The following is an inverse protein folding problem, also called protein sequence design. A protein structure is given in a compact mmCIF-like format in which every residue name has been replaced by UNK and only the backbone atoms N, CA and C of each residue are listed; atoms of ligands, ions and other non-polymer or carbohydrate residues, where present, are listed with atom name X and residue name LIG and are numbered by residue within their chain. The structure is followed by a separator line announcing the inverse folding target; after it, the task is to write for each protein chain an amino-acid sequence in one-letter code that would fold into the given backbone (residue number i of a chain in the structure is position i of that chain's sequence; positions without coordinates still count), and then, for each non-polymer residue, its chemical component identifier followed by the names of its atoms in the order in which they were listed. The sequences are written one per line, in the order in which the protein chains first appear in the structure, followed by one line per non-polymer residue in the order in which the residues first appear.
data_IF_566249846246
#
_entry.id   IF_566249846246
#
_cell.length_a   1.000
_cell.length_b   1.000
_cell.length_c   1.000
_cell.angle_alpha   90.00
_cell.angle_beta   90.00
_cell.angle_gamma   90.00
#
_symmetry.space_group_name_H-M   'P 1'
#
loop_
_entity.id
_entity.type
_entity.pdbx_description
1 polymer ?
#
# COMPACT_ATOMS: atom_id res chain seq x y z
N UNK A 1 -25.97 -19.96 -30.07
CA UNK A 1 -24.52 -19.65 -28.57
C UNK A 1 -24.43 -17.87 -29.31
N UNK A 2 -24.42 -17.48 -27.93
CA UNK A 2 -24.33 -15.66 -28.11
C UNK A 2 -24.01 -15.60 -27.01
N UNK A 3 -22.61 -15.92 -26.39
CA UNK A 3 -21.87 -15.53 -25.38
C UNK A 3 -21.64 -13.85 -25.09
N UNK A 4 -22.35 -13.41 -24.07
CA UNK A 4 -22.38 -12.20 -23.40
C UNK A 4 -21.09 -12.20 -22.70
N UNK A 5 -19.74 -11.79 -22.87
CA UNK A 5 -18.53 -12.10 -22.13
C UNK A 5 -18.60 -10.63 -21.21
N UNK A 6 -19.41 -9.60 -21.18
CA UNK A 6 -18.85 -7.89 -20.60
C UNK A 6 -20.08 -8.05 -19.81
N UNK A 7 -20.53 -8.40 -19.07
CA UNK A 7 -21.08 -8.03 -17.31
C UNK A 7 -19.69 -8.57 -16.14
N UNK A 8 -18.82 -7.84 -16.22
CA UNK A 8 -18.18 -7.26 -15.53
C UNK A 8 -18.91 -6.40 -14.85
N UNK A 9 -19.73 -7.37 -13.68
CA UNK A 9 -20.33 -6.53 -12.66
C UNK A 9 -18.87 -5.77 -11.68
N UNK A 10 -18.56 -4.50 -11.92
CA UNK A 10 -17.73 -4.10 -11.03
C UNK A 10 -18.50 -3.19 -10.01
N UNK A 11 -19.15 -4.45 -9.25
CA UNK A 11 -19.84 -4.14 -7.56
C UNK A 11 -18.85 -4.31 -7.36
N UNK A 12 -17.44 -3.54 -7.27
CA UNK A 12 -16.54 -3.59 -6.10
C UNK A 12 -17.01 -2.38 -5.29
N UNK A 13 -17.68 -3.28 -3.92
CA UNK A 13 -18.03 -2.19 -2.64
C UNK A 13 -17.21 -0.93 -3.02
N UNK A 14 -18.06 0.71 -3.34
CA UNK A 14 -17.80 1.80 -3.38
C UNK A 14 -16.62 2.11 -2.82
N UNK A 15 -15.32 1.84 -2.63
CA UNK A 15 -14.01 2.41 -1.90
C UNK A 15 -14.02 3.63 -2.45
N UNK A 16 -13.80 4.27 -1.57
CA UNK A 16 -13.99 5.92 -1.27
C UNK A 16 -13.33 6.45 -2.43
N UNK A 17 -13.70 7.47 -3.20
CA UNK A 17 -13.03 8.12 -4.81
C UNK A 17 -11.46 8.71 -4.38
N UNK A 18 -10.68 7.80 -4.48
CA UNK A 18 -9.28 7.43 -4.41
C UNK A 18 -8.69 6.73 -3.92
N UNK A 19 -8.90 5.87 -2.70
CA UNK A 19 -8.31 4.39 -2.25
C UNK A 19 -8.50 3.53 -2.84
N UNK A 20 -7.22 2.79 -2.65
CA UNK A 20 -7.61 1.77 -3.42
C UNK A 20 -6.98 0.55 -2.25
N UNK A 21 -7.48 -0.53 -2.71
CA UNK A 21 -7.38 -1.70 -2.32
C UNK A 21 -6.25 -2.38 -1.67
N UNK A 22 -5.08 -2.67 -1.35
CA UNK A 22 -3.78 -3.00 -0.55
C UNK A 22 -3.55 -4.12 -2.13
N UNK A 23 -2.24 -3.62 -2.88
CA UNK A 23 -1.97 -3.97 -3.80
C UNK A 23 -0.43 -4.45 -3.37
N UNK A 24 -0.01 -5.33 -4.16
CA UNK A 24 1.20 -5.66 -4.32
C UNK A 24 2.52 -4.36 -4.53
N UNK A 25 3.79 -5.11 -4.15
CA UNK A 25 4.60 -3.11 -3.85
C UNK A 25 4.75 -3.46 -5.71
N UNK A 26 4.72 -1.73 -5.89
CA UNK A 26 5.49 -1.54 -7.38
C UNK A 26 6.72 -1.86 -7.16
N UNK A 27 7.37 -2.56 -8.07
CA UNK A 27 8.94 -3.01 -8.52
C UNK A 27 10.12 -1.88 -7.94
N UNK A 28 9.58 -0.79 -8.57
CA UNK A 28 10.74 0.40 -7.83
C UNK A 28 10.68 0.97 -6.16
N UNK A 29 9.58 0.07 -5.72
CA UNK A 29 9.54 0.45 -4.27
C UNK A 29 10.27 -0.83 -3.63
N UNK A 30 9.71 -2.28 -4.07
CA UNK A 30 10.64 -2.90 -3.68
C UNK A 30 12.32 -3.38 -3.85
N UNK A 31 12.67 -2.56 -5.10
CA UNK A 31 14.44 -2.79 -4.98
C UNK A 31 14.22 -1.63 -4.96
N UNK A 32 13.88 -0.37 -4.22
CA UNK A 32 14.66 0.46 -3.47
C UNK A 32 14.55 -0.14 -1.52
N UNK A 33 13.88 -0.71 -0.89
CA UNK A 33 13.47 -1.74 0.39
C UNK A 33 14.74 -2.39 0.25
N UNK A 34 15.07 -3.43 -1.08
CA UNK A 34 16.22 -4.26 -1.24
C UNK A 34 17.82 -4.13 -0.89
N UNK A 35 17.48 -2.56 -1.77
CA UNK A 35 18.74 -2.38 -2.27
C UNK A 35 19.79 -1.01 -1.26
N UNK A 36 18.32 -0.28 -0.72
CA UNK A 36 18.82 0.95 -0.22
C UNK A 36 18.59 0.49 1.50
N UNK A 37 17.70 0.27 1.63
CA UNK A 37 17.27 -0.70 3.34
C UNK A 37 17.92 -1.65 3.42
N UNK A 38 18.76 -2.69 2.81
CA UNK A 38 19.56 -3.65 2.65
C UNK A 38 18.24 -5.02 3.14
N UNK A 39 17.45 -4.88 3.05
CA UNK A 39 15.96 -6.32 3.26
C UNK A 39 16.06 -7.34 2.98
N UNK A 40 15.35 -8.05 2.95
CA UNK A 40 15.26 -9.49 2.35
C UNK A 40 14.55 -9.39 1.24
N UNK A 41 15.34 -10.05 -0.01
CA UNK A 41 14.26 -9.67 -1.31
C UNK A 41 12.73 -10.18 -1.32
N UNK A 42 12.86 -11.69 -0.45
CA UNK A 42 11.90 -12.74 -0.46
C UNK A 42 10.94 -11.84 0.59
N UNK A 43 10.94 -11.35 1.61
CA UNK A 43 10.66 -10.41 2.43
C UNK A 43 9.46 -9.42 1.88
N UNK A 44 10.28 -8.92 1.27
CA UNK A 44 9.56 -7.59 0.82
C UNK A 44 8.39 -8.06 -0.30
N UNK A 45 8.93 -9.06 -0.73
CA UNK A 45 7.59 -9.20 -2.24
C UNK A 45 6.09 -9.82 -1.27
N UNK A 46 6.41 -10.26 0.16
CA UNK A 46 5.45 -10.52 0.54
C UNK A 46 4.27 -9.22 1.21
N UNK A 47 5.34 -7.97 1.11
CA UNK A 47 5.00 -7.32 1.92
C UNK A 47 3.85 -6.67 1.13
N UNK A 48 2.25 -5.87 1.34
CA UNK A 48 1.12 -5.30 0.66
C UNK A 48 1.55 -3.68 1.15
N UNK A 49 0.86 -3.08 -0.01
CA UNK A 49 0.97 -1.70 0.00
C UNK A 49 -0.96 -1.38 -0.29
N UNK A 50 -0.72 -0.55 1.16
CA UNK A 50 -2.59 0.21 0.64
C UNK A 50 -1.62 2.12 -0.35
N UNK A 51 -2.64 2.53 -0.77
CA UNK A 51 -2.65 3.35 -1.90
C UNK A 51 -3.59 4.42 -1.05
N UNK A 52 -3.38 5.68 -0.86
CA UNK A 52 -4.56 6.59 -1.20
C UNK A 52 -4.05 7.59 -2.38
N UNK A 53 -4.85 8.47 -3.10
CA UNK A 53 -4.95 9.51 -3.20
C UNK A 53 -5.47 10.72 -2.37
N UNK A 54 -4.74 11.98 -2.51
CA UNK A 54 -4.74 12.86 -1.88
C UNK A 54 -5.98 13.63 -2.57
N UNK A 55 -7.19 14.62 -1.53
CA UNK A 55 -8.12 15.08 -2.26
C UNK A 55 -7.75 16.01 -2.87
N UNK A 56 -6.38 16.92 -2.08
CA UNK A 56 -5.86 18.44 -2.17
C UNK A 56 -5.36 18.02 -3.78
N UNK A 57 -4.44 16.85 -4.10
CA UNK A 57 -3.57 16.80 -4.69
C UNK A 57 -3.69 15.15 -5.85
N UNK A 58 -4.32 15.07 -6.59
CA UNK A 58 -4.74 13.99 -7.42
C UNK A 58 -3.15 13.10 -8.06
N UNK A 59 -2.12 14.07 -8.52
CA UNK A 59 -0.87 13.80 -8.67
C UNK A 59 0.09 12.93 -7.41
N UNK A 60 -0.74 13.53 -6.02
CA UNK A 60 0.35 13.05 -4.87
C UNK A 60 -0.59 11.45 -4.45
N UNK A 61 -0.01 10.52 -4.40
CA UNK A 61 -0.79 9.24 -3.86
C UNK A 61 0.30 9.02 -2.88
N UNK A 62 -0.16 9.00 -1.28
CA UNK A 62 0.06 8.06 -0.19
C UNK A 62 0.04 6.79 -0.11
N UNK A 63 0.92 6.06 -0.06
CA UNK A 63 1.33 4.62 0.34
C UNK A 63 1.57 4.37 1.65
N UNK A 64 1.28 3.23 2.27
CA UNK A 64 2.08 2.13 3.37
C UNK A 64 1.79 1.02 3.26
N UNK A 65 3.02 0.50 3.47
CA UNK A 65 3.30 -1.04 3.04
C UNK A 65 3.24 -1.50 4.73
N UNK A 66 2.72 -2.59 4.57
CA UNK A 66 2.26 -3.24 5.83
C UNK A 66 2.55 -4.81 5.35
N UNK A 67 2.90 -5.77 6.90
CA UNK A 67 3.08 -7.53 6.06
C UNK A 67 1.71 -7.66 6.51
N UNK A 68 1.28 -8.77 5.33
CA UNK A 68 -0.27 -9.43 5.90
C UNK A 68 -0.03 -10.29 6.41
N UNK A 69 0.86 -10.84 7.05
CA UNK A 69 1.10 -12.02 7.77
C UNK A 69 1.57 -11.19 9.24
N UNK A 70 1.80 -9.93 9.43
CA UNK A 70 1.65 -9.66 10.77
C UNK A 70 -0.06 -9.13 10.87
N UNK A 71 -0.22 -8.18 9.86
CA UNK A 71 -1.97 -8.32 10.21
C UNK A 71 -2.71 -9.09 10.23
N UNK A 72 -2.86 -10.33 9.71
CA UNK A 72 -3.38 -11.73 9.96
C UNK A 72 -3.80 -11.55 11.03
N UNK A 73 -1.97 -12.00 11.87
CA UNK A 73 -1.43 -12.41 13.42
C UNK A 73 -2.41 -11.12 14.17
N UNK A 74 -2.43 -10.22 14.52
CA UNK A 74 -3.02 -9.15 14.83
C UNK A 74 -4.60 -9.25 14.70
N UNK A 75 -5.42 -10.34 13.90
CA UNK A 75 -6.86 -10.22 13.59
C UNK A 75 -7.53 -8.78 12.94
N UNK A 76 -6.52 -7.95 12.44
CA UNK A 76 -6.40 -6.34 11.51
C UNK A 76 -7.20 -6.86 10.31
N UNK A 77 -8.41 -6.61 10.36
CA UNK A 77 -8.48 -6.72 8.61
C UNK A 77 -8.32 -5.26 8.31
N UNK A 78 -6.84 -5.22 7.39
CA UNK A 78 -7.00 -3.98 6.39
C UNK A 78 -7.47 -4.62 5.05
N UNK A 79 -8.53 -3.65 5.00
CA UNK A 79 -9.39 -3.63 3.69
C UNK A 79 -9.24 -2.53 3.04
N UNK A 80 -8.62 -1.30 3.49
CA UNK A 80 -8.29 -0.04 2.53
C UNK A 80 -7.08 0.94 3.75
N UNK A 81 -7.21 1.69 3.10
CA UNK A 81 -5.70 3.13 3.50
C UNK A 81 -5.93 3.06 5.05
N UNK A 82 -7.59 3.75 5.18
CA UNK A 82 -8.19 4.28 6.24
C UNK A 82 -8.02 3.58 7.67
N UNK A 83 -8.13 1.96 7.36
CA UNK A 83 -8.46 0.53 7.84
C UNK A 83 -6.63 0.48 8.66
N UNK A 84 -5.68 1.16 7.85
CA UNK A 84 -4.35 0.79 8.44
C UNK A 84 -4.10 2.06 9.75
N UNK A 85 -5.02 3.36 9.18
CA UNK A 85 -4.49 4.36 10.37
C UNK A 85 -5.49 3.97 11.60
N UNK A 86 -6.03 2.51 12.23
CA UNK A 86 -6.57 2.20 13.24
C UNK A 86 -5.06 1.15 13.89
N UNK A 87 -4.31 0.71 13.11
CA UNK A 87 -2.79 0.13 12.96
C UNK A 87 -2.15 0.39 12.80
N UNK A 88 -1.81 2.19 13.46
CA UNK A 88 -0.46 2.63 12.77
C UNK A 88 1.28 1.57 13.45
N UNK A 89 0.57 0.49 14.03
CA UNK A 89 1.96 -0.20 14.46
C UNK A 89 2.09 -1.71 13.47
N UNK A 90 0.94 -1.54 12.46
CA UNK A 90 1.05 -2.60 11.47
C UNK A 90 2.28 -1.85 9.96
N UNK A 91 2.06 -0.84 10.31
CA UNK A 91 2.62 -0.49 9.10
C UNK A 91 4.07 0.18 9.36
N UNK A 92 4.56 -0.67 8.60
CA UNK A 92 6.39 -0.63 8.56
C UNK A 92 6.85 0.31 7.85
N UNK A 93 6.18 0.94 6.36
CA UNK A 93 6.76 1.53 6.09
C UNK A 93 5.73 2.50 5.28
N UNK A 94 5.93 3.79 5.63
CA UNK A 94 4.78 4.81 4.97
C UNK A 94 5.33 5.83 4.49
N UNK A 95 5.09 6.62 2.74
CA UNK A 95 5.73 7.16 2.07
C UNK A 95 4.07 8.04 1.29
N UNK A 96 4.72 8.81 0.23
CA UNK A 96 3.94 9.40 -0.69
C UNK A 96 4.52 9.79 -1.93
N UNK A 97 4.33 9.15 -3.42
CA UNK A 97 4.56 9.35 -4.84
C UNK A 97 3.72 10.27 -5.43
N UNK A 98 4.68 11.10 -5.69
CA UNK A 98 4.08 12.27 -6.66
C UNK A 98 4.78 11.81 -8.27
N UNK A 99 3.35 11.72 -8.89
CA UNK A 99 3.36 11.05 -10.30
C UNK A 99 4.36 12.38 -11.16
N UNK A 100 3.63 13.64 -11.21
CA UNK A 100 4.13 14.98 -11.87
C UNK A 100 5.68 15.55 -11.73
N UNK A 101 5.86 15.11 -10.24
CA UNK A 101 7.44 15.72 -9.78
C UNK A 101 7.90 14.63 -10.12
N UNK A 102 7.90 13.13 -10.17
CA UNK A 102 8.46 11.73 -10.06
C UNK A 102 9.26 11.50 -9.19
N UNK A 103 8.79 12.45 -7.96
CA UNK A 103 9.44 11.94 -6.66
C UNK A 103 8.62 11.04 -5.98
N UNK A 104 9.47 10.23 -5.06
CA UNK A 104 9.13 9.06 -4.13
C UNK A 104 9.95 9.54 -2.64
N UNK A 105 8.85 9.42 -1.94
CA UNK A 105 9.17 9.59 -0.35
C UNK A 105 9.04 8.39 0.38
N UNK A 106 9.63 7.44 0.64
CA UNK A 106 9.13 6.46 1.58
C UNK A 106 9.95 6.75 3.21
N UNK A 107 9.40 6.61 4.58
CA UNK A 107 9.87 6.93 5.67
C UNK A 107 9.57 5.81 6.37
N UNK A 108 10.89 4.68 6.88
CA UNK A 108 10.77 3.69 7.54
C UNK A 108 9.80 4.57 8.96
N UNK A 109 8.62 3.48 9.52
CA UNK A 109 8.19 3.54 10.71
C UNK A 109 8.48 2.42 11.92
N UNK A 110 9.14 1.79 11.34
CA UNK A 110 9.66 0.94 12.28
C UNK A 110 11.12 1.29 13.11
N UNK A 111 11.88 1.73 12.21
CA UNK A 111 12.89 2.66 13.21
C UNK A 111 12.48 3.52 14.03
N UNK A 112 11.44 4.00 14.03
CA UNK A 112 10.80 5.06 15.04
C UNK A 112 10.34 4.34 16.24
N UNK A 113 11.11 3.01 16.82
CA UNK A 113 10.81 2.64 17.70
C UNK A 113 11.33 2.29 18.78
N UNK A 114 13.10 2.45 18.05
CA UNK A 114 13.96 2.42 18.65
C UNK A 114 14.79 3.94 19.28
N UNK A 115 13.86 4.17 20.24
CA UNK A 115 14.60 5.44 20.87
C UNK A 115 13.85 4.99 22.62
#
# INVERSE_FOLDING_TARGET
MNWKFWQKTEEAPQEAPGQSRPRDLPEAVGRYLVVDLKMDPDWVWTLKAAMCRREEDKNTKDFRIFNPATADAASAKIRNFNSLDAYPDLVLYEGWYNKKANQLKLTDKTLKKAS
#
